data_IF_315422747621
#
_entry.id   IF_315422747621
#
_cell.length_a   1.000
_cell.length_b   1.000
_cell.length_c   1.000
_cell.angle_alpha   90.00
_cell.angle_beta   90.00
_cell.angle_gamma   90.00
#
_symmetry.space_group_name_H-M   'P 1'
#
loop_
_entity.id
_entity.type
_entity.pdbx_description
1 polymer ?
#
# COMPACT_ATOMS: atom_id res chain seq x y z
N UNK A 1 12.80 8.28 -3.37
CA UNK A 1 12.42 6.75 -4.11
C UNK A 1 10.75 7.36 -4.23
N UNK A 2 11.15 7.47 -5.10
CA UNK A 2 9.63 7.91 -6.03
C UNK A 2 8.31 6.87 -6.36
N UNK A 3 7.00 7.11 -7.26
CA UNK A 3 6.48 6.61 -8.01
C UNK A 3 7.13 6.00 -9.09
N UNK A 4 7.78 6.30 -9.94
CA UNK A 4 8.28 6.48 -11.01
C UNK A 4 9.26 4.59 -11.23
N UNK A 5 9.26 4.45 -10.25
CA UNK A 5 9.93 2.52 -10.56
C UNK A 5 8.95 1.76 -9.99
N UNK A 6 7.55 2.08 -10.07
CA UNK A 6 6.88 1.08 -9.87
C UNK A 6 6.00 0.32 -10.69
N UNK A 7 6.00 0.92 -12.19
CA UNK A 7 6.23 0.08 -13.14
C UNK A 7 7.12 -1.22 -13.30
N UNK A 8 8.48 -0.72 -13.00
CA UNK A 8 9.09 -1.85 -12.93
C UNK A 8 8.81 -2.82 -11.72
N UNK A 9 8.72 -2.63 -10.81
CA UNK A 9 8.26 -3.50 -9.51
C UNK A 9 6.83 -3.80 -9.61
N UNK A 10 6.28 -3.62 -10.37
CA UNK A 10 4.45 -3.82 -10.99
C UNK A 10 4.67 -5.15 -11.73
N UNK A 11 6.00 -5.28 -13.14
CA UNK A 11 6.40 -5.84 -13.93
C UNK A 11 7.21 -7.09 -13.31
N UNK A 12 7.87 -7.36 -12.84
CA UNK A 12 9.16 -7.72 -11.99
C UNK A 12 8.05 -8.77 -11.24
N UNK A 13 7.26 -8.15 -10.70
CA UNK A 13 6.30 -9.11 -9.23
C UNK A 13 5.41 -9.80 -10.36
N UNK A 14 4.96 -9.26 -11.37
CA UNK A 14 4.24 -10.22 -12.07
C UNK A 14 4.60 -11.55 -13.00
N UNK A 15 5.71 -11.21 -13.45
CA UNK A 15 6.77 -12.60 -13.93
C UNK A 15 7.06 -13.41 -13.06
N UNK A 16 7.44 -12.79 -11.93
CA UNK A 16 8.17 -13.79 -10.84
C UNK A 16 6.84 -14.92 -10.40
N UNK A 17 5.14 -14.31 -10.54
CA UNK A 17 4.07 -14.92 -9.68
C UNK A 17 3.20 -15.75 -10.71
N UNK A 18 3.25 -14.85 -11.90
CA UNK A 18 2.12 -15.69 -12.98
C UNK A 18 2.73 -16.08 -14.20
N UNK A 19 4.32 -15.71 -14.68
CA UNK A 19 4.90 -15.53 -15.92
C UNK A 19 4.83 -14.88 -16.59
N UNK A 20 6.28 -15.12 -17.51
CA UNK A 20 6.07 -13.64 -18.31
C UNK A 20 5.03 -13.23 -19.29
N UNK A 21 4.35 -14.39 -19.89
CA UNK A 21 3.26 -14.04 -20.93
C UNK A 21 2.13 -13.39 -20.30
N UNK A 22 1.78 -14.29 -19.36
CA UNK A 22 0.50 -13.16 -18.29
C UNK A 22 0.30 -12.10 -17.76
N UNK A 23 1.83 -11.96 -17.17
CA UNK A 23 2.31 -10.53 -17.33
C UNK A 23 2.50 -9.46 -17.86
N UNK A 24 2.62 -9.73 -19.31
CA UNK A 24 2.49 -8.91 -20.08
C UNK A 24 1.03 -8.56 -20.83
N UNK A 25 0.29 -8.87 -20.72
CA UNK A 25 -1.06 -8.89 -20.62
C UNK A 25 -1.86 -8.32 -19.92
N UNK A 26 -1.54 -8.42 -18.45
CA UNK A 26 -1.95 -7.29 -16.83
C UNK A 26 -0.97 -6.24 -17.34
N UNK A 27 -0.07 -6.26 -18.23
CA UNK A 27 0.54 -4.50 -17.75
C UNK A 27 0.78 -4.10 -18.69
N UNK A 28 -0.29 -4.31 -20.05
CA UNK A 28 -0.42 -3.95 -21.25
C UNK A 28 0.04 -2.28 -21.53
N UNK A 29 0.49 -1.68 -21.89
CA UNK A 29 0.87 -0.16 -21.78
C UNK A 29 1.57 -0.09 -21.06
N UNK A 30 2.02 -0.22 -20.05
CA UNK A 30 3.03 0.06 -19.07
C UNK A 30 3.86 1.28 -18.81
N UNK A 31 4.56 1.11 -20.28
CA UNK A 31 5.87 1.57 -21.06
C UNK A 31 5.61 2.78 -21.18
N UNK A 32 4.14 3.25 -21.56
CA UNK A 32 3.68 4.78 -21.37
C UNK A 32 2.92 5.47 -20.29
N UNK A 33 3.28 4.62 -19.39
CA UNK A 33 2.46 5.22 -18.21
C UNK A 33 2.79 7.02 -17.38
N UNK A 34 4.32 6.82 -17.75
CA UNK A 34 4.75 8.22 -17.16
C UNK A 34 4.45 9.00 -18.00
N UNK A 35 4.18 8.64 -19.85
CA UNK A 35 4.10 9.76 -20.41
C UNK A 35 2.59 10.33 -20.31
N UNK A 36 1.62 9.58 -19.35
CA UNK A 36 0.11 10.10 -19.22
C UNK A 36 0.05 11.23 -18.76
N UNK A 37 -1.53 12.07 -19.09
CA UNK A 37 -1.79 12.41 -18.23
C UNK A 37 -2.64 11.99 -16.85
N UNK A 38 -3.26 12.62 -16.11
CA UNK A 38 -3.53 12.28 -14.90
C UNK A 38 -5.36 11.46 -15.27
N UNK A 39 -5.77 11.77 -16.28
CA UNK A 39 -6.96 10.78 -16.70
C UNK A 39 -6.86 9.61 -17.14
N UNK A 40 -5.46 9.69 -18.28
CA UNK A 40 -5.31 8.63 -19.19
C UNK A 40 -4.55 7.91 -17.92
N UNK A 41 -4.02 8.23 -17.36
CA UNK A 41 -3.14 7.72 -16.63
C UNK A 41 -4.12 6.64 -15.38
N UNK A 42 -5.10 7.62 -14.65
CA UNK A 42 -6.46 6.58 -14.14
C UNK A 42 -7.09 5.89 -14.63
N UNK A 43 -7.32 5.92 -15.79
CA UNK A 43 -8.10 4.98 -17.02
C UNK A 43 -7.02 3.55 -17.01
N UNK A 44 -6.10 3.65 -17.08
CA UNK A 44 -4.73 2.66 -17.40
C UNK A 44 -4.67 1.46 -16.04
N UNK A 45 -4.62 2.53 -14.98
CA UNK A 45 -4.62 1.54 -13.57
C UNK A 45 -5.74 0.69 -13.15
N UNK A 46 -6.73 1.45 -13.55
CA UNK A 46 -8.02 1.06 -13.36
C UNK A 46 -8.58 -0.52 -14.19
N UNK A 47 -8.38 -0.05 -15.45
CA UNK A 47 -8.25 -1.18 -16.28
C UNK A 47 -6.88 -2.37 -15.96
N UNK A 48 -5.73 -2.14 -15.77
CA UNK A 48 -4.35 -3.07 -15.37
C UNK A 48 -4.70 -4.04 -13.98
N UNK A 49 -5.97 -2.88 -13.10
CA UNK A 49 -6.25 -3.87 -11.99
C UNK A 49 -7.83 -4.54 -12.10
N UNK A 50 -8.38 -4.68 -13.68
CA UNK A 50 -9.03 -5.55 -13.41
C UNK A 50 -8.81 -6.59 -14.66
N UNK A 51 -7.35 -6.21 -15.38
CA UNK A 51 -6.93 -7.27 -15.97
C UNK A 51 -5.70 -8.28 -14.87
N UNK A 52 -5.65 -7.67 -13.97
CA UNK A 52 -5.29 -8.64 -12.65
C UNK A 52 -6.08 -9.20 -12.16
N UNK A 53 -7.40 -8.86 -11.91
CA UNK A 53 -8.33 -9.77 -11.27
C UNK A 53 -8.68 -11.18 -12.20
N UNK A 54 -8.70 -10.54 -13.72
CA UNK A 54 -9.55 -11.39 -14.29
C UNK A 54 -8.36 -12.45 -14.56
N UNK A 55 -7.32 -12.13 -14.37
CA UNK A 55 -6.14 -13.58 -14.86
C UNK A 55 -5.65 -13.92 -13.97
N UNK A 56 -5.80 -13.57 -12.26
CA UNK A 56 -5.32 -14.35 -10.96
C UNK A 56 -6.37 -14.46 -10.65
N UNK A 57 -7.43 -15.61 -10.41
CA UNK A 57 -7.98 -16.33 -9.24
C UNK A 57 -7.92 -16.16 -8.16
N UNK A 58 -6.56 -16.71 -7.44
CA UNK A 58 -5.74 -16.82 -6.38
C UNK A 58 -5.94 -15.77 -5.51
N UNK A 59 -6.91 -15.11 -4.54
CA UNK A 59 -6.13 -14.18 -3.83
C UNK A 59 -4.51 -14.66 -3.44
N UNK A 60 -3.99 -15.57 -2.81
CA UNK A 60 -2.91 -15.42 -2.48
C UNK A 60 -1.81 -14.59 -2.93
N UNK A 61 -1.81 -15.36 -4.61
CA UNK A 61 -1.35 -14.75 -5.74
C UNK A 61 -1.40 -13.27 -5.87
N UNK A 62 -2.64 -12.80 -5.97
CA UNK A 62 -2.85 -11.58 -6.16
C UNK A 62 -2.38 -10.78 -4.65
N UNK A 63 -2.19 -11.22 -3.55
CA UNK A 63 -1.76 -10.48 -2.02
C UNK A 63 -0.63 -10.33 -2.65
N UNK A 64 0.18 -11.62 -2.87
CA UNK A 64 1.73 -11.53 -3.02
C UNK A 64 2.39 -11.04 -4.05
N UNK A 65 1.43 -10.13 -5.56
CA UNK A 65 1.60 -9.78 -6.45
C UNK A 65 1.95 -8.44 -5.78
N UNK A 66 0.91 -7.66 -5.02
CA UNK A 66 0.35 -6.14 -5.07
C UNK A 66 1.74 -6.22 -3.75
N UNK A 67 1.84 -6.82 -2.88
CA UNK A 67 2.93 -6.64 -1.59
C UNK A 67 4.02 -6.60 -2.32
N UNK A 68 4.48 -7.65 -3.43
CA UNK A 68 5.80 -7.27 -4.00
C UNK A 68 6.26 -5.93 -4.46
N UNK A 69 5.62 -5.33 -5.38
CA UNK A 69 5.63 -4.56 -5.88
C UNK A 69 5.11 -3.04 -4.83
N UNK A 70 4.68 -3.21 -3.71
CA UNK A 70 4.55 -1.91 -3.11
C UNK A 70 5.99 -0.84 -2.78
N UNK A 71 5.63 0.27 -3.25
CA UNK A 71 6.84 1.43 -2.80
C UNK A 71 7.29 1.05 -1.98
N UNK A 72 8.43 1.34 -1.29
CA UNK A 72 9.31 1.39 -0.43
C UNK A 72 9.86 3.03 -0.19
N UNK A 73 9.82 3.04 1.57
CA UNK A 73 10.05 4.15 1.78
C UNK A 73 10.02 4.17 3.52
N UNK A 74 11.14 4.87 3.96
CA UNK A 74 11.72 4.87 5.51
C UNK A 74 12.46 4.07 6.14
N UNK A 75 13.50 3.79 5.30
CA UNK A 75 15.15 3.10 6.13
C UNK A 75 15.19 3.63 7.46
N UNK A 76 15.28 4.85 7.55
CA UNK A 76 15.70 5.64 8.56
C UNK A 76 14.77 5.32 10.35
N UNK A 77 13.84 5.59 9.75
CA UNK A 77 13.02 5.22 10.72
C UNK A 77 12.68 4.00 11.22
N UNK A 78 12.60 2.64 10.19
CA UNK A 78 12.68 1.43 10.54
C UNK A 78 14.07 1.12 10.96
N UNK A 79 15.20 1.48 10.71
CA UNK A 79 16.41 1.25 12.01
C UNK A 79 16.39 1.28 13.21
N UNK A 80 15.84 3.23 13.44
CA UNK A 80 15.18 3.38 14.92
C UNK A 80 14.41 2.20 15.58
N UNK A 81 13.38 2.07 15.22
CA UNK A 81 12.25 1.23 15.36
C UNK A 81 12.36 -0.45 15.84
N UNK A 82 13.71 -0.86 14.64
CA UNK A 82 13.97 -2.18 14.84
C UNK A 82 15.15 -2.54 15.95
N UNK A 83 15.70 -1.30 16.66
CA UNK A 83 16.78 -1.29 17.50
C UNK A 83 15.87 -1.17 19.06
N UNK A 84 14.78 -0.78 19.06
CA UNK A 84 13.53 -0.79 19.93
C UNK A 84 13.18 -2.39 20.07
N UNK A 85 12.77 -2.71 19.13
CA UNK A 85 12.75 -4.13 18.83
C UNK A 85 13.12 -5.16 19.12
N UNK A 86 14.57 -5.30 19.09
CA UNK A 86 15.62 -5.96 19.37
C UNK A 86 16.37 -5.57 20.85
N UNK A 87 15.89 -4.65 21.63
CA UNK A 87 16.16 -4.07 22.99
C UNK A 87 15.01 -4.74 23.91
N UNK A 88 13.59 -4.50 23.31
CA UNK A 88 12.99 -4.87 24.54
C UNK A 88 12.04 -6.22 24.16
N UNK A 89 11.82 -6.87 23.33
CA UNK A 89 11.03 -7.40 22.51
C UNK A 89 9.04 -7.54 23.02
N UNK A 90 9.09 -5.73 22.97
CA UNK A 90 8.10 -5.23 23.23
C UNK A 90 6.92 -4.45 22.54
N UNK A 91 6.02 -5.41 22.35
CA UNK A 91 4.96 -4.21 21.24
C UNK A 91 4.47 -3.07 21.35
N UNK A 92 4.37 -2.94 22.51
CA UNK A 92 3.62 -1.53 23.23
C UNK A 92 5.28 -0.38 23.44
N UNK A 93 6.02 -1.04 24.07
CA UNK A 93 6.95 0.16 23.80
C UNK A 93 7.33 0.51 21.88
N UNK A 94 7.04 -0.61 20.92
CA UNK A 94 7.48 -0.50 19.51
C UNK A 94 6.62 0.60 19.22
N UNK A 95 5.14 0.64 19.55
CA UNK A 95 3.82 1.50 19.48
C UNK A 95 4.11 2.94 20.05
N UNK A 96 4.61 2.80 21.32
CA UNK A 96 4.95 4.11 21.48
C UNK A 96 5.85 5.01 20.81
N UNK A 97 6.82 4.45 20.62
CA UNK A 97 7.99 5.36 19.22
C UNK A 97 7.33 4.96 18.03
N UNK A 98 6.90 4.56 17.57
CA UNK A 98 5.90 4.18 16.68
C UNK A 98 5.11 5.60 16.28
N UNK A 99 4.47 5.64 17.07
CA UNK A 99 3.21 6.54 17.22
C UNK A 99 3.96 8.36 16.41
N UNK A 100 2.73 8.76 15.51
CA UNK A 100 3.17 10.03 14.32
C UNK A 100 4.60 9.99 13.55
N UNK A 101 5.26 8.79 13.71
CA UNK A 101 6.30 8.48 12.42
C UNK A 101 5.77 7.75 11.35
N UNK A 102 6.42 7.34 10.42
CA UNK A 102 5.78 6.81 9.35
C UNK A 102 4.57 7.15 8.49
N UNK A 103 4.19 8.15 8.79
CA UNK A 103 2.62 8.70 8.55
C UNK A 103 1.73 7.76 9.14
N UNK A 104 1.72 7.60 10.14
CA UNK A 104 1.30 6.26 10.88
C UNK A 104 0.85 6.93 12.16
N UNK A 105 -0.97 7.02 12.27
CA UNK A 105 -1.67 7.40 13.67
C UNK A 105 -0.82 6.47 14.69
N UNK A 106 -1.52 6.85 15.96
CA UNK A 106 -0.75 5.76 16.77
C UNK A 106 -1.48 4.18 16.99
N UNK A 107 -0.55 3.06 16.39
CA UNK A 107 -1.40 2.10 16.23
C UNK A 107 -1.89 1.44 17.30
N UNK A 108 -2.96 0.17 16.98
CA UNK A 108 -4.11 -0.13 18.21
C UNK A 108 -3.28 -1.40 18.39
N UNK A 109 -3.44 -2.05 19.93
CA UNK A 109 -3.39 -3.42 20.15
C UNK A 109 -4.47 -4.04 20.81
N UNK A 110 -4.65 -5.51 19.69
CA UNK A 110 -5.73 -6.12 20.63
C UNK A 110 -5.11 -8.27 20.49
N UNK A 111 -4.42 -8.15 21.64
CA UNK A 111 -3.86 -8.95 21.87
C UNK A 111 -2.32 -9.57 20.75
N UNK A 112 -2.48 -10.12 19.87
CA UNK A 112 -1.21 -10.35 18.65
C UNK A 112 -1.76 -9.08 17.41
N UNK A 113 -2.56 -8.97 17.48
CA UNK A 113 -3.16 -8.11 16.32
C UNK A 113 -2.85 -6.46 16.66
N UNK A 114 -1.98 -5.94 15.84
CA UNK A 114 -1.84 -4.50 15.72
C UNK A 114 -2.74 -3.92 14.40
N UNK A 115 -3.16 -2.77 15.23
CA UNK A 115 -4.10 -2.44 13.85
C UNK A 115 -3.38 -1.17 13.78
N UNK A 116 -2.97 -0.63 12.36
CA UNK A 116 -2.25 0.18 12.01
C UNK A 116 -2.95 1.01 10.83
N UNK A 117 -2.79 2.32 11.30
CA UNK A 117 -4.19 3.69 10.75
C UNK A 117 -3.27 4.88 10.16
N UNK A 118 -2.89 4.82 8.68
CA UNK A 118 -2.50 5.66 8.20
C UNK A 118 -3.00 6.87 8.14
N UNK A 119 -2.02 8.00 8.17
CA UNK A 119 -2.40 9.28 7.85
C UNK A 119 -2.58 9.92 6.91
N UNK A 120 -3.32 10.83 6.45
CA UNK A 120 -3.64 11.64 5.41
C UNK A 120 -1.72 12.16 4.92
N UNK A 121 -2.06 11.79 3.40
CA UNK A 121 -0.49 12.57 2.61
C UNK A 121 -0.63 14.09 2.60
N UNK A 122 -1.51 14.63 2.76
CA UNK A 122 -1.91 16.30 3.24
C UNK A 122 -2.84 16.53 4.17
N UNK A 123 -2.30 16.53 5.19
CA UNK A 123 -2.70 16.47 6.52
C UNK A 123 -3.98 17.75 6.89
N UNK A 124 -3.74 18.90 6.04
CA UNK A 124 -4.62 20.27 6.38
C UNK A 124 -5.98 20.23 5.25
N UNK A 125 -5.37 19.76 4.16
CA UNK A 125 -6.12 19.71 3.26
C UNK A 125 -7.15 18.90 3.04
N UNK A 126 -6.81 17.71 3.49
CA UNK A 126 -7.85 16.48 3.55
C UNK A 126 -8.78 16.85 5.18
N UNK A 127 -7.71 17.66 6.34
CA UNK A 127 -8.80 18.07 7.23
C UNK A 127 -10.07 19.36 6.28
N UNK A 128 -9.56 20.25 5.75
CA UNK A 128 -10.95 21.11 5.16
C UNK A 128 -11.35 20.41 3.86
N UNK A 129 -11.25 19.23 3.26
CA UNK A 129 -12.06 18.63 2.09
C UNK A 129 -13.39 18.51 2.75
N UNK A 130 -14.30 19.47 1.37
CA UNK A 130 -16.06 19.04 1.54
C UNK A 130 -16.45 17.62 0.95
N UNK A 131 -15.59 17.15 0.07
CA UNK A 131 -16.43 16.32 -0.60
C UNK A 131 -15.76 14.84 -0.55
N UNK A 132 -16.25 13.98 -0.48
CA UNK A 132 -15.46 12.74 -0.45
C UNK A 132 -14.05 12.14 -1.79
N UNK A 133 -14.63 12.86 -2.61
CA UNK A 133 -13.38 12.78 -3.63
C UNK A 133 -11.91 13.54 -3.46
N UNK A 134 -12.25 14.84 -2.34
CA UNK A 134 -11.02 15.36 -2.22
C UNK A 134 -10.28 14.90 -1.23
N UNK A 135 -11.17 13.84 -0.27
CA UNK A 135 -10.81 13.15 1.46
C UNK A 135 -9.96 12.56 0.96
N UNK A 136 -10.72 11.42 -0.45
CA UNK A 136 -9.90 10.48 -0.89
C UNK A 136 -8.62 10.48 -1.61
N UNK A 137 -8.57 11.93 -2.35
CA UNK A 137 -6.95 12.52 -3.21
C UNK A 137 -6.52 12.85 -1.87
N UNK A 138 -6.52 13.53 -0.98
CA UNK A 138 -5.46 14.47 -0.01
C UNK A 138 -5.39 13.38 1.30
N UNK A 139 -5.89 11.93 1.09
CA UNK A 139 -5.72 10.85 2.06
C UNK A 139 -4.44 10.15 1.22
N UNK A 140 -4.65 9.90 -0.24
CA UNK A 140 -3.62 8.79 -0.81
C UNK A 140 -2.27 9.20 -1.02
N UNK A 141 -0.94 8.19 -0.92
CA UNK A 141 0.03 8.53 -0.40
C UNK A 141 0.34 8.47 -2.11
N UNK A 142 0.37 7.53 -3.00
CA UNK A 142 0.11 7.07 -4.23
C UNK A 142 -0.47 8.43 -5.38
N UNK A 143 0.62 8.63 -6.20
CA UNK A 143 -0.09 9.22 -7.15
C UNK A 143 -0.80 8.77 -8.36
N UNK A 144 -0.95 7.39 -8.85
CA UNK A 144 -1.37 6.72 -9.36
C UNK A 144 -2.99 6.21 -8.81
N UNK A 145 -3.26 6.11 -7.69
CA UNK A 145 -4.21 6.36 -6.51
C UNK A 145 -5.22 7.34 -6.44
N UNK A 146 -4.39 8.46 -6.39
CA UNK A 146 -5.52 10.02 -6.60
C UNK A 146 -5.69 10.12 -8.18
N UNK A 147 -4.80 9.97 -9.15
CA UNK A 147 -5.35 10.03 -10.41
C UNK A 147 -6.85 8.80 -10.56
N UNK A 148 -6.97 7.56 -9.79
CA UNK A 148 -8.02 6.69 -10.08
C UNK A 148 -9.50 7.17 -9.34
N UNK A 149 -9.74 8.32 -10.43
CA UNK A 149 -11.20 8.55 -9.89
C UNK A 149 -12.32 7.83 -10.28
N UNK A 150 -11.71 7.06 -11.55
CA UNK A 150 -13.11 5.83 -12.13
C UNK A 150 -13.50 4.81 -11.11
N UNK A 151 -12.54 4.95 -9.76
CA UNK A 151 -13.49 3.70 -8.82
C UNK A 151 -11.80 2.35 -9.83
N UNK A 152 -11.25 2.06 -8.86
CA UNK A 152 -10.13 0.70 -8.82
C UNK A 152 -10.49 -0.38 -7.96
N UNK A 153 -10.13 -1.64 -8.43
CA UNK A 153 -10.35 -2.99 -7.70
C UNK A 153 -9.86 -2.86 -6.58
N UNK A 154 -10.21 -3.23 -5.53
CA UNK A 154 -9.85 -3.33 -3.93
C UNK A 154 -8.38 -4.07 -3.64
N UNK A 155 -8.14 -4.57 -5.00
CA UNK A 155 -7.25 -5.40 -5.45
C UNK A 155 -5.86 -4.29 -5.09
N UNK A 156 -6.16 -3.03 -5.79
CA UNK A 156 -4.66 -2.06 -6.03
C UNK A 156 -4.41 -1.97 -3.65
N UNK A 157 -5.91 -2.18 -3.26
CA UNK A 157 -5.40 -1.29 -1.73
C UNK A 157 -4.61 -2.70 -1.12
N UNK A 158 -4.25 -3.94 -1.77
CA UNK A 158 -3.31 -4.42 -1.24
C UNK A 158 -1.66 -3.82 -1.10
N UNK A 159 -1.55 -3.07 -2.13
CA UNK A 159 -0.34 -2.78 -2.07
C UNK A 159 0.41 -1.63 -0.92
N UNK A 160 -0.93 -1.02 -0.40
CA UNK A 160 -1.34 -0.13 0.74
C UNK A 160 -1.27 -1.28 1.90
N UNK A 161 -1.10 -2.64 2.10
CA UNK A 161 -1.21 -3.68 3.02
C UNK A 161 0.75 -3.90 2.69
N UNK A 162 0.60 -3.95 1.53
CA UNK A 162 2.45 -4.90 1.37
C UNK A 162 3.22 -3.16 1.87
N UNK A 163 3.20 -2.34 1.61
CA UNK A 163 4.03 -1.25 2.85
C UNK A 163 3.78 -1.54 3.42
N UNK A 164 2.41 -2.11 4.52
CA UNK A 164 2.77 -2.07 5.78
C UNK A 164 3.21 -2.77 6.18
N UNK A 165 3.57 -4.40 5.74
CA UNK A 165 3.97 -5.45 5.79
C UNK A 165 5.08 -5.38 6.25
N UNK A 166 6.03 -4.63 4.93
CA UNK A 166 7.43 -4.47 4.78
C UNK A 166 7.92 -3.60 6.00
N UNK A 167 7.25 -2.80 6.81
CA UNK A 167 7.59 -1.69 8.02
C UNK A 167 7.71 -3.21 8.96
N UNK A 168 6.91 -3.50 8.96
CA UNK A 168 6.38 -5.18 10.58
C UNK A 168 7.42 -5.92 10.06
N UNK A 169 7.96 -6.69 9.63
CA UNK A 169 9.16 -7.46 8.66
C UNK A 169 10.30 -7.17 8.72
N UNK A 170 10.67 -5.71 8.46
CA UNK A 170 12.08 -5.42 8.45
C UNK A 170 12.06 -4.75 9.93
N UNK A 171 11.61 -4.41 11.10
CA UNK A 171 11.16 -4.48 11.88
C UNK A 171 11.48 -5.99 12.88
N UNK A 172 10.56 -6.69 12.67
CA UNK A 172 10.76 -7.87 13.49
C UNK A 172 11.48 -8.84 13.01
N UNK A 173 12.30 -8.81 11.63
CA UNK A 173 13.44 -9.74 11.01
C UNK A 173 12.66 -10.93 10.45
N UNK A 174 11.31 -11.47 10.30
CA UNK A 174 10.29 -12.06 9.92
C UNK A 174 9.34 -12.25 9.63
N UNK A 175 8.53 -12.86 8.79
CA UNK A 175 7.61 -12.90 8.01
C UNK A 175 5.92 -12.45 8.35
N UNK A 176 5.78 -11.30 8.16
CA UNK A 176 4.38 -11.18 8.99
C UNK A 176 3.37 -11.10 7.92
N UNK A 177 2.00 -11.55 8.56
CA UNK A 177 0.73 -11.10 7.79
C UNK A 177 -0.01 -10.09 7.92
N UNK A 178 -0.51 -9.36 6.62
CA UNK A 178 -1.16 -8.13 7.10
C UNK A 178 -2.56 -8.03 6.24
N UNK A 179 -3.75 -8.24 6.59
CA UNK A 179 -4.96 -7.89 6.14
C UNK A 179 -5.50 -6.23 5.73
N UNK A 180 -6.26 -6.14 5.41
CA UNK A 180 -7.06 -5.00 4.62
C UNK A 180 -8.23 -4.56 5.65
N UNK A 181 -8.77 -3.98 6.64
CA UNK A 181 -9.87 -3.94 7.56
C UNK A 181 -10.47 -2.32 6.53
N UNK A 182 -9.97 -1.50 6.68
CA UNK A 182 -10.41 -0.24 5.79
C UNK A 182 -9.51 0.15 4.20
N UNK A 183 -10.63 0.57 3.38
CA UNK A 183 -9.53 1.11 2.36
C UNK A 183 -10.47 2.56 1.57
N UNK A 184 -9.63 3.82 1.89
CA UNK A 184 -10.38 4.72 1.37
C UNK A 184 -10.86 4.60 0.08
N UNK A 185 -10.27 4.13 -0.91
CA UNK A 185 -10.56 4.10 -2.62
C UNK A 185 -11.74 3.09 -2.11
N UNK A 186 -12.03 2.16 -1.79
CA UNK A 186 -13.03 1.49 -1.71
C UNK A 186 -14.38 2.34 -0.48
N UNK A 187 -14.05 3.79 -0.27
CA UNK A 187 -15.02 4.40 0.37
C UNK A 187 -15.38 4.37 1.53
N UNK A 188 -14.47 4.50 2.58
CA UNK A 188 -13.77 4.41 3.79
C UNK A 188 -13.16 5.54 4.30
N UNK A 189 -13.30 6.24 5.53
CA UNK A 189 -12.61 7.42 5.43
C UNK A 189 -10.91 7.35 6.10
N UNK A 190 -10.48 6.56 6.05
CA UNK A 190 -9.39 5.51 6.67
C UNK A 190 -9.10 4.41 6.38
N UNK A 191 -7.39 4.15 5.50
CA UNK A 191 -7.28 3.53 5.39
C UNK A 191 -6.73 2.39 6.54
N UNK A 192 -6.96 0.75 7.02
CA UNK A 192 -6.48 0.51 7.80
C UNK A 192 -6.31 -0.63 7.77
N UNK A 193 -5.36 -1.04 8.55
CA UNK A 193 -4.91 -2.60 8.03
C UNK A 193 -4.52 -3.19 9.59
N UNK A 194 -4.61 -4.73 9.94
CA UNK A 194 -4.39 -5.45 10.73
C UNK A 194 -3.06 -6.28 10.44
N UNK A 195 -1.94 -6.34 11.44
CA UNK A 195 -1.01 -6.91 11.67
C UNK A 195 -0.62 -7.80 12.70
N UNK A 196 -0.63 -9.16 11.98
CA UNK A 196 -0.21 -10.03 12.80
C UNK A 196 0.53 -10.88 13.20
N UNK A 197 1.01 -10.24 14.52
CA UNK A 197 2.38 -10.55 15.27
C UNK A 197 2.46 -12.24 15.53
#
# INVERSE_FOLDING_TARGET
MGNAEWPQRMSDSLKRNVGEKEAELIIEGCDKLCEMDEKNRAKWMAQAMDRLDSHVADEKTKIKIMTDCCCRCYEEHILELRRVWKGTGDVDALIDVMTGKVFLRRPERDGNIVYVTKAPRFPEEHAGAKTKEEKKYYFCHCDYARAASAGISKTYCLCGAGWCKRIWEEIMERPIRVDVVKAVLQGDNVCRFAVYL
#
